data_IF_840407014675
#
_entry.id   IF_840407014675
#
_cell.length_a   1.000
_cell.length_b   1.000
_cell.length_c   1.000
_cell.angle_alpha   90.00
_cell.angle_beta   90.00
_cell.angle_gamma   90.00
#
_symmetry.space_group_name_H-M   'P 1'
#
loop_
_entity.id
_entity.type
_entity.pdbx_description
1 polymer ?
#
# COMPACT_ATOMS: atom_id res chain seq x y z
N UNK A 1 1.13 -29.82 12.64
CA UNK A 1 1.53 -28.57 12.04
C UNK A 1 0.66 -27.46 12.26
N UNK A 2 -0.79 -27.38 12.37
CA UNK A 2 -1.57 -26.51 12.56
C UNK A 2 -1.57 -25.67 13.95
N UNK A 3 -1.32 -25.89 15.00
CA UNK A 3 -1.02 -25.42 16.32
C UNK A 3 0.11 -24.25 16.38
N UNK A 4 1.46 -24.24 15.56
CA UNK A 4 2.56 -23.06 15.44
C UNK A 4 1.66 -22.03 14.23
N UNK A 5 1.45 -23.02 13.32
CA UNK A 5 0.21 -21.64 12.74
C UNK A 5 -0.44 -20.62 13.31
N UNK A 6 -1.19 -20.90 13.92
CA UNK A 6 -2.19 -20.52 14.51
C UNK A 6 -1.41 -19.37 15.44
N UNK A 7 -0.50 -19.70 16.39
CA UNK A 7 0.38 -18.81 17.57
C UNK A 7 0.90 -17.79 16.60
N UNK A 8 1.24 -18.33 15.48
CA UNK A 8 2.18 -17.33 14.38
C UNK A 8 1.17 -16.02 13.98
N UNK A 9 0.19 -16.58 13.76
CA UNK A 9 -1.00 -15.28 13.43
C UNK A 9 -0.83 -14.74 14.86
N UNK A 10 -1.56 -15.62 15.76
CA UNK A 10 -1.68 -14.59 17.32
C UNK A 10 -0.75 -13.36 17.67
N UNK A 11 0.63 -14.16 17.44
CA UNK A 11 1.40 -12.87 17.98
C UNK A 11 1.56 -11.87 16.60
N UNK A 12 1.47 -12.31 15.51
CA UNK A 12 1.39 -11.11 14.49
C UNK A 12 0.46 -10.43 14.28
N UNK A 13 -0.73 -10.46 15.17
CA UNK A 13 -2.13 -9.98 15.14
C UNK A 13 -1.64 -9.15 16.19
N UNK A 14 -1.33 -9.08 17.48
CA UNK A 14 -0.75 -8.34 18.74
C UNK A 14 0.25 -7.74 18.29
N UNK A 15 1.28 -8.21 17.39
CA UNK A 15 2.60 -6.83 16.89
C UNK A 15 1.35 -5.70 16.00
N UNK A 16 0.74 -6.04 15.40
CA UNK A 16 -0.03 -5.22 14.94
C UNK A 16 -0.68 -3.81 15.43
N UNK A 17 -1.54 -4.55 16.76
CA UNK A 17 -2.42 -3.57 17.12
C UNK A 17 -1.25 -2.71 18.62
N UNK A 18 -0.28 -2.91 18.81
CA UNK A 18 1.04 -2.25 19.68
C UNK A 18 2.11 -1.91 18.50
N UNK A 19 1.76 -1.88 16.90
CA UNK A 19 2.75 -0.59 16.06
C UNK A 19 2.26 -1.03 15.00
N UNK A 20 0.69 0.24 14.62
CA UNK A 20 0.20 0.04 13.50
C UNK A 20 0.74 0.20 12.04
N UNK A 21 2.00 1.21 12.23
CA UNK A 21 2.67 1.22 11.27
C UNK A 21 3.66 0.10 9.98
N UNK A 22 3.62 -0.97 11.08
CA UNK A 22 4.65 -1.92 10.68
C UNK A 22 3.93 -3.55 10.06
N UNK A 23 3.00 -3.24 9.55
CA UNK A 23 1.84 -4.38 9.28
C UNK A 23 1.75 -4.53 7.75
N UNK A 24 2.39 -3.49 7.18
CA UNK A 24 1.59 -3.18 5.58
C UNK A 24 2.82 -4.35 4.81
N UNK A 25 4.12 -3.74 5.32
CA UNK A 25 5.48 -3.80 4.34
C UNK A 25 5.74 -5.22 4.44
N UNK A 26 5.15 -6.05 5.77
CA UNK A 26 5.30 -7.53 5.66
C UNK A 26 3.97 -8.20 4.11
N UNK A 27 2.91 -7.54 4.37
CA UNK A 27 2.03 -8.20 3.04
C UNK A 27 2.62 -8.08 1.62
N UNK A 28 3.43 -6.60 1.41
CA UNK A 28 4.35 -6.77 0.20
C UNK A 28 5.55 -7.14 -0.24
N UNK A 29 6.13 -7.69 0.85
CA UNK A 29 7.28 -8.94 0.96
C UNK A 29 6.70 -10.00 0.35
N UNK A 30 5.80 -10.85 0.73
CA UNK A 30 4.76 -11.57 0.61
C UNK A 30 4.86 -11.56 -1.39
N UNK A 31 4.25 -10.31 -1.82
CA UNK A 31 3.76 -10.01 -3.22
C UNK A 31 5.69 -10.22 -3.33
N UNK A 32 6.55 -9.68 -3.46
CA UNK A 32 8.01 -9.74 -3.32
C UNK A 32 8.34 -11.65 -3.61
N UNK A 33 8.05 -12.24 -3.13
CA UNK A 33 8.31 -13.80 -3.08
C UNK A 33 7.57 -14.13 -4.16
N UNK A 34 6.15 -13.83 -4.13
CA UNK A 34 5.52 -14.93 -5.84
C UNK A 34 5.77 -14.16 -7.08
N UNK A 35 6.59 -12.78 -7.25
CA UNK A 35 7.48 -12.24 -7.93
C UNK A 35 8.79 -12.60 -8.29
N UNK A 36 9.43 -13.24 -7.38
CA UNK A 36 10.54 -14.33 -7.90
C UNK A 36 10.25 -15.80 -8.30
N UNK A 37 8.65 -16.38 -8.14
CA UNK A 37 8.54 -17.67 -8.32
C UNK A 37 8.18 -17.82 -9.84
N UNK A 38 8.16 -16.60 -10.65
CA UNK A 38 8.13 -17.18 -11.99
C UNK A 38 9.33 -16.26 -12.40
N UNK A 39 10.59 -17.38 -12.57
CA UNK A 39 11.21 -17.07 -13.77
C UNK A 39 11.16 -17.15 -15.30
N UNK A 40 11.70 -16.32 -15.96
CA UNK A 40 11.14 -16.24 -17.43
C UNK A 40 11.36 -17.75 -18.18
N UNK A 41 10.33 -18.60 -17.89
CA UNK A 41 10.72 -20.30 -18.47
C UNK A 41 11.20 -20.13 -19.41
N UNK A 42 12.45 -21.29 -19.29
CA UNK A 42 13.65 -20.95 -20.80
C UNK A 42 12.50 -21.57 -21.85
N UNK A 43 13.00 -21.01 -22.78
CA UNK A 43 12.96 -21.31 -23.89
C UNK A 43 12.44 -23.14 -24.65
N UNK A 44 11.54 -24.08 -24.12
CA UNK A 44 11.50 -25.14 -24.61
C UNK A 44 11.00 -25.12 -25.96
N UNK A 45 11.16 -26.00 -26.56
CA UNK A 45 10.30 -26.16 -28.08
C UNK A 45 9.78 -27.05 -27.67
N UNK A 46 8.51 -27.00 -27.37
CA UNK A 46 7.48 -27.79 -26.96
C UNK A 46 6.96 -28.10 -28.39
N UNK A 47 7.37 -29.12 -28.79
CA UNK A 47 6.72 -29.92 -30.41
C UNK A 47 5.61 -31.18 -29.39
N UNK A 48 4.90 -30.30 -28.45
CA UNK A 48 3.74 -30.77 -27.85
C UNK A 48 2.13 -30.73 -28.75
N UNK A 49 1.30 -31.54 -29.18
CA UNK A 49 0.10 -31.41 -29.48
C UNK A 49 -0.65 -30.89 -28.48
N UNK A 50 -0.78 -29.87 -27.89
CA UNK A 50 -1.76 -29.65 -27.41
C UNK A 50 -3.39 -29.74 -27.90
N UNK A 51 -4.22 -30.56 -27.21
CA UNK A 51 -5.51 -30.72 -27.82
C UNK A 51 -6.17 -29.85 -26.31
N UNK A 52 -6.45 -28.45 -26.82
CA UNK A 52 -7.37 -27.35 -25.65
C UNK A 52 -8.79 -28.74 -25.70
N UNK A 53 -9.10 -29.25 -24.35
CA UNK A 53 -10.45 -29.70 -24.30
C UNK A 53 -11.15 -27.83 -23.67
N UNK A 54 -11.84 -27.64 -24.53
CA UNK A 54 -12.65 -26.40 -24.42
C UNK A 54 -13.97 -27.17 -23.98
N UNK A 55 -14.36 -27.05 -22.55
CA UNK A 55 -15.85 -27.26 -22.51
C UNK A 55 -16.87 -26.45 -22.85
N UNK A 56 -17.73 -26.39 -23.92
CA UNK A 56 -18.55 -25.68 -24.50
C UNK A 56 -18.70 -25.73 -25.88
N UNK A 57 -20.14 -26.53 -25.75
CA UNK A 57 -20.93 -26.58 -26.92
C UNK A 57 -20.49 -27.50 -28.08
N UNK A 58 -20.87 -28.79 -28.20
CA UNK A 58 -20.88 -29.46 -29.52
C UNK A 58 -21.82 -29.10 -30.37
N UNK A 59 -21.28 -28.71 -31.99
CA UNK A 59 -21.16 -28.88 -33.28
C UNK A 59 -20.38 -30.12 -34.14
N UNK A 60 -21.32 -30.85 -34.58
CA UNK A 60 -20.55 -32.18 -35.46
C UNK A 60 -20.34 -31.61 -36.72
N UNK A 61 -18.35 -32.12 -36.61
CA UNK A 61 -17.97 -31.81 -37.91
C UNK A 61 -16.95 -31.47 -38.30
N UNK A 62 -14.98 -32.01 -37.76
CA UNK A 62 -14.34 -31.68 -37.53
C UNK A 62 -13.27 -32.93 -37.89
N UNK A 63 -13.34 -33.21 -39.16
CA UNK A 63 -12.13 -33.85 -39.86
C UNK A 63 -11.25 -33.14 -39.82
N UNK A 64 -10.17 -33.56 -39.88
CA UNK A 64 -8.45 -32.94 -39.68
C UNK A 64 -8.18 -32.95 -41.52
N UNK A 65 -8.60 -32.06 -41.50
CA UNK A 65 -8.66 -31.36 -43.36
C UNK A 65 -6.63 -30.83 -42.87
N UNK A 66 -5.70 -31.28 -44.02
CA UNK A 66 -4.47 -30.86 -43.73
C UNK A 66 -4.49 -29.35 -43.98
N UNK A 67 -3.78 -28.58 -42.69
CA UNK A 67 -3.33 -27.71 -42.46
C UNK A 67 -2.60 -27.05 -43.68
N UNK A 68 -2.65 -26.06 -44.41
CA UNK A 68 -2.14 -25.22 -45.60
C UNK A 68 -0.82 -24.59 -44.62
N UNK A 69 0.48 -24.76 -45.14
CA UNK A 69 1.97 -24.01 -44.58
C UNK A 69 1.19 -22.26 -43.96
N UNK A 70 0.69 -21.90 -44.74
CA UNK A 70 0.14 -20.64 -44.46
C UNK A 70 -0.92 -20.52 -43.48
N UNK A 71 -1.19 -21.37 -43.13
CA UNK A 71 -1.79 -21.40 -41.64
C UNK A 71 -1.60 -21.31 -40.36
N UNK A 72 -0.23 -22.33 -40.76
CA UNK A 72 1.21 -22.65 -39.71
C UNK A 72 1.40 -21.53 -39.53
N UNK A 73 1.94 -20.31 -40.35
CA UNK A 73 2.80 -19.08 -40.21
C UNK A 73 1.24 -18.13 -39.47
N UNK A 74 0.17 -17.98 -39.73
CA UNK A 74 -1.24 -17.50 -39.09
C UNK A 74 -1.21 -17.50 -37.76
N UNK A 75 -0.69 -18.81 -37.50
CA UNK A 75 -1.20 -19.11 -35.95
C UNK A 75 0.13 -19.02 -35.39
N UNK A 76 1.31 -19.46 -35.60
CA UNK A 76 2.91 -18.56 -35.27
C UNK A 76 3.03 -17.09 -34.95
N UNK A 77 2.45 -16.44 -35.89
CA UNK A 77 2.30 -14.72 -35.75
C UNK A 77 1.27 -14.42 -34.60
N UNK A 78 0.01 -14.77 -34.12
CA UNK A 78 -1.10 -15.27 -33.19
C UNK A 78 -0.54 -15.27 -32.32
N UNK A 79 0.47 -16.57 -32.07
CA UNK A 79 1.14 -16.82 -30.59
C UNK A 79 1.83 -15.67 -29.88
N UNK A 80 2.83 -15.36 -31.12
CA UNK A 80 3.58 -14.04 -30.87
C UNK A 80 3.14 -12.87 -30.57
N UNK A 81 1.61 -12.60 -31.14
CA UNK A 81 1.20 -10.84 -30.42
C UNK A 81 0.47 -11.72 -29.43
N UNK A 82 0.09 -12.61 -28.69
CA UNK A 82 -0.37 -13.21 -27.54
C UNK A 82 0.91 -13.08 -26.40
N UNK A 83 1.77 -13.43 -26.71
CA UNK A 83 3.15 -13.48 -25.73
C UNK A 83 3.36 -12.29 -25.85
N UNK A 84 3.77 -11.34 -26.75
CA UNK A 84 3.84 -10.02 -26.47
C UNK A 84 2.73 -9.01 -25.69
N UNK A 85 1.31 -9.43 -26.23
CA UNK A 85 0.63 -8.76 -25.01
C UNK A 85 0.42 -9.23 -23.93
N UNK A 86 0.22 -10.45 -23.35
CA UNK A 86 0.43 -11.12 -21.97
C UNK A 86 1.93 -10.51 -21.24
N UNK A 87 3.11 -10.26 -21.87
CA UNK A 87 4.48 -9.91 -21.31
C UNK A 87 3.66 -8.15 -20.78
N UNK A 88 3.14 -6.95 -22.11
CA UNK A 88 2.82 -6.05 -21.61
C UNK A 88 2.08 -6.28 -20.25
N UNK A 89 0.95 -6.50 -20.28
CA UNK A 89 -0.16 -6.94 -19.46
C UNK A 89 0.58 -6.98 -17.80
N UNK A 90 1.44 -8.34 -18.14
CA UNK A 90 2.31 -8.35 -16.60
C UNK A 90 3.43 -7.83 -15.93
N UNK A 91 3.56 -6.78 -17.64
CA UNK A 91 4.68 -5.36 -16.72
C UNK A 91 4.11 -4.46 -16.53
N UNK A 92 2.59 -3.97 -17.11
CA UNK A 92 1.78 -2.95 -16.65
C UNK A 92 1.63 -3.31 -15.12
N UNK A 93 0.92 -4.73 -14.90
CA UNK A 93 0.64 -4.63 -13.42
C UNK A 93 1.67 -4.47 -12.31
N UNK A 94 3.01 -5.32 -12.49
CA UNK A 94 4.16 -5.06 -11.88
C UNK A 94 4.65 -3.58 -11.62
N UNK A 95 4.46 -2.65 -12.84
CA UNK A 95 4.70 -1.32 -12.62
C UNK A 95 3.83 -0.66 -11.93
N UNK A 96 2.70 -0.96 -12.02
CA UNK A 96 1.54 -0.04 -10.78
C UNK A 96 1.59 -0.74 -9.17
N UNK A 97 2.41 -2.04 -9.02
CA UNK A 97 2.41 -2.09 -7.95
C UNK A 97 3.66 -1.42 -7.23
N UNK A 98 4.29 -1.65 -8.00
CA UNK A 98 5.84 -0.68 -8.13
C UNK A 98 5.48 0.64 -7.70
N UNK A 99 4.76 1.40 -8.18
CA UNK A 99 4.34 2.55 -7.93
C UNK A 99 3.79 2.99 -6.80
N UNK A 100 2.94 2.16 -6.60
CA UNK A 100 2.12 2.13 -5.55
C UNK A 100 2.89 2.03 -4.03
N UNK A 101 4.08 1.02 -4.18
CA UNK A 101 4.81 1.11 -3.38
C UNK A 101 5.54 1.82 -2.94
N UNK A 102 6.05 3.04 -3.77
CA UNK A 102 7.08 3.74 -3.29
C UNK A 102 6.26 5.02 -3.00
N UNK A 103 5.26 5.36 -3.46
CA UNK A 103 4.15 6.11 -2.75
C UNK A 103 3.69 5.69 -1.58
N UNK A 104 3.73 4.46 -1.07
CA UNK A 104 3.60 4.48 0.49
C UNK A 104 4.91 4.69 1.18
N UNK A 105 5.66 4.24 0.55
CA UNK A 105 7.35 4.77 1.05
C UNK A 105 7.38 6.06 1.19
N UNK A 106 6.91 6.96 0.29
CA UNK A 106 6.65 8.27 0.35
C UNK A 106 6.42 8.83 1.71
N UNK A 107 4.86 8.25 1.75
CA UNK A 107 3.79 8.80 2.85
C UNK A 107 4.82 8.11 3.77
N UNK A 108 4.82 7.06 4.39
CA UNK A 108 5.41 6.69 5.31
C UNK A 108 6.46 7.47 6.39
N UNK A 109 7.73 7.60 4.97
CA UNK A 109 8.66 8.92 5.34
C UNK A 109 8.46 9.94 6.08
N UNK A 110 6.69 10.46 5.24
CA UNK A 110 6.49 11.81 5.51
C UNK A 110 5.59 11.51 7.22
N UNK A 111 5.05 10.38 7.46
CA UNK A 111 4.22 10.31 8.62
C UNK A 111 5.19 10.42 9.76
N UNK A 112 6.54 9.64 9.18
CA UNK A 112 7.08 9.42 10.44
C UNK A 112 7.86 11.00 11.02
N UNK A 113 8.16 11.49 9.70
CA UNK A 113 8.46 13.23 10.06
C UNK A 113 7.65 13.73 10.72
N UNK A 114 6.56 13.73 10.33
CA UNK A 114 5.39 14.99 11.07
C UNK A 114 5.23 14.33 12.39
N UNK A 115 5.07 13.02 12.77
CA UNK A 115 5.23 12.45 13.94
C UNK A 115 6.37 12.54 14.92
N UNK A 116 7.54 12.71 14.93
CA UNK A 116 9.05 13.55 15.13
C UNK A 116 8.53 15.11 15.53
N UNK A 117 7.75 15.74 14.88
CA UNK A 117 7.59 17.34 14.84
C UNK A 117 6.38 17.54 15.49
N UNK A 118 5.59 16.41 15.74
CA UNK A 118 4.67 16.69 16.53
C UNK A 118 4.96 16.43 17.95
N UNK A 119 6.38 15.54 18.21
CA UNK A 119 6.60 15.38 19.14
C UNK A 119 7.25 16.31 19.92
N UNK A 120 8.14 17.22 19.45
CA UNK A 120 8.93 18.49 19.22
C UNK A 120 8.62 19.48 20.19
N UNK A 121 7.10 19.88 18.81
CA UNK A 121 6.56 20.81 19.13
C UNK A 121 5.42 20.95 20.36
N UNK A 122 5.54 19.38 20.85
CA UNK A 122 4.28 19.10 21.92
C UNK A 122 5.76 19.32 23.40
N UNK A 123 6.64 18.56 23.53
CA UNK A 123 7.82 19.02 24.05
C UNK A 123 8.01 20.83 24.46
N UNK A 124 8.18 21.16 23.15
CA UNK A 124 8.20 22.89 23.69
C UNK A 124 7.20 23.23 24.44
N UNK A 125 5.92 23.13 23.61
CA UNK A 125 4.46 23.45 24.72
C UNK A 125 4.55 23.15 26.07
N UNK A 126 5.16 22.12 26.54
CA UNK A 126 5.06 21.42 28.04
C UNK A 126 6.69 22.32 28.85
N UNK A 127 7.28 22.63 27.79
CA UNK A 127 8.18 23.59 28.69
C UNK A 127 7.72 24.70 28.68
N UNK A 128 7.37 25.41 27.80
CA UNK A 128 6.86 27.01 28.06
C UNK A 128 5.56 26.97 29.07
N UNK A 129 4.59 25.65 29.47
CA UNK A 129 3.71 26.11 29.71
C UNK A 129 4.24 26.08 31.45
N UNK A 130 5.54 24.90 31.57
CA UNK A 130 5.91 24.77 33.35
C UNK A 130 6.70 26.02 33.22
N UNK A 131 7.32 26.57 32.67
CA UNK A 131 8.27 27.94 32.77
C UNK A 131 7.44 29.13 33.18
N UNK A 132 6.02 29.09 32.11
CA UNK A 132 5.02 30.21 32.42
C UNK A 132 4.54 29.72 33.74
N UNK A 133 3.69 28.86 34.67
CA UNK A 133 3.65 28.22 35.61
C UNK A 133 4.41 28.67 36.85
N UNK A 134 5.54 28.50 36.72
CA UNK A 134 6.97 28.91 37.55
C UNK A 134 6.61 30.10 37.57
N UNK A 135 7.16 30.85 36.51
CA UNK A 135 7.09 32.37 36.84
C UNK A 135 5.43 33.04 37.53
N UNK A 136 4.45 32.71 37.19
CA UNK A 136 3.10 32.84 37.82
C UNK A 136 3.41 32.51 39.32
N UNK A 137 4.00 31.82 39.93
CA UNK A 137 4.39 31.69 41.25
C UNK A 137 4.94 32.73 41.69
N UNK A 138 5.74 33.68 41.71
CA UNK A 138 6.65 34.60 41.69
C UNK A 138 6.09 36.12 40.89
N UNK A 139 5.29 36.30 39.97
CA UNK A 139 5.26 37.12 39.38
C UNK A 139 4.29 38.41 40.51
N UNK A 140 5.22 39.49 40.92
CA UNK A 140 4.16 40.23 41.48
C UNK A 140 3.10 40.47 41.15
N UNK A 141 2.86 40.82 39.84
CA UNK A 141 1.16 41.74 39.14
C UNK A 141 0.18 40.36 39.05
N UNK A 142 1.13 39.16 39.38
CA UNK A 142 -0.64 38.10 40.02
C UNK A 142 -0.71 37.80 41.09
N UNK A 143 0.59 38.22 41.81
CA UNK A 143 0.09 38.31 43.57
C UNK A 143 -0.11 39.34 44.44
N UNK A 144 -0.42 40.53 43.41
CA UNK A 144 -0.86 41.41 43.90
C UNK A 144 -2.40 42.11 43.05
N UNK A 145 -3.72 41.57 43.81
CA UNK A 145 -4.65 42.19 43.27
C UNK A 145 -4.86 43.01 42.47
N UNK A 146 -3.99 43.41 41.26
CA UNK A 146 -4.57 44.55 40.59
C UNK A 146 -5.78 44.44 39.57
N UNK A 147 -6.77 44.65 40.28
CA UNK A 147 -8.00 44.71 39.33
C UNK A 147 -8.15 44.55 37.62
N UNK A 148 -7.91 43.66 37.15
CA UNK A 148 -8.32 43.46 35.52
C UNK A 148 -9.88 44.01 35.68
N UNK A 149 -10.17 44.70 34.78
CA UNK A 149 -11.27 44.87 34.19
C UNK A 149 -11.69 43.30 33.02
N UNK A 150 -12.61 42.56 33.05
CA UNK A 150 -13.49 41.62 32.19
C UNK A 150 -12.87 41.96 31.42
N UNK A 151 -12.28 41.29 30.44
CA UNK A 151 -12.45 41.32 29.20
C UNK A 151 -13.18 40.47 28.73
N UNK A 152 -14.57 40.84 27.80
CA UNK A 152 -15.25 40.46 27.56
C UNK A 152 -15.04 39.49 26.42
N UNK A 153 -15.40 38.06 26.57
CA UNK A 153 -15.40 36.90 25.64
C UNK A 153 -15.71 37.17 24.37
N UNK A 154 -14.49 37.16 23.21
CA UNK A 154 -14.27 37.13 22.13
C UNK A 154 -15.22 35.93 21.14
N UNK A 155 -16.03 36.26 20.83
CA UNK A 155 -17.02 35.70 19.63
C UNK A 155 -16.09 34.71 18.54
N UNK A 156 -16.24 33.31 18.89
CA UNK A 156 -15.55 32.27 18.08
C UNK A 156 -15.79 32.80 16.44
N UNK A 157 -14.82 32.84 15.86
CA UNK A 157 -14.92 32.85 14.57
C UNK A 157 -15.66 31.77 13.91
N UNK A 158 -16.94 31.76 13.74
CA UNK A 158 -17.58 30.29 13.03
C UNK A 158 -16.42 29.51 12.23
N UNK A 159 -17.82 28.06 12.66
CA UNK A 159 -17.24 27.31 12.04
C UNK A 159 -17.71 27.73 10.83
N UNK A 160 -16.97 27.62 9.80
CA UNK A 160 -17.24 27.96 8.29
C UNK A 160 -17.27 26.32 7.65
N UNK A 161 -18.41 25.89 7.24
CA UNK A 161 -18.68 24.74 6.58
C UNK A 161 -17.76 24.51 5.62
N UNK A 162 -16.92 23.72 5.18
CA UNK A 162 -16.15 23.68 4.18
C UNK A 162 -16.76 22.28 3.19
N UNK A 163 -17.54 22.45 2.25
CA UNK A 163 -17.85 21.19 1.14
C UNK A 163 -17.31 20.23 0.79
N UNK A 164 -17.89 18.71 0.72
CA UNK A 164 -17.48 17.49 0.46
C UNK A 164 -16.92 17.59 -0.80
#
# INVERSE_FOLDING_TARGET
MTAKFTQALSTRLQEWVLNPGGGQVHSFEILKGIRNACPPSPLLPTNLKTQATTLGVAAPGNQPQPQSPEDDDRKVRRREKNRVAAQRSRKKQTQKADKLHEEYECLEQENTMLRREIGKLTEELKHLTEALKEHEKMCPLLLCPMNFVPVPPRPDPVAGCLPR
#
